data_IF_141516131323
#
_entry.id   IF_141516131323
#
_cell.length_a   1.000
_cell.length_b   1.000
_cell.length_c   1.000
_cell.angle_alpha   90.00
_cell.angle_beta   90.00
_cell.angle_gamma   90.00
#
_symmetry.space_group_name_H-M   'P 1'
#
loop_
_entity.id
_entity.type
_entity.pdbx_description
1 polymer ?
#
# COMPACT_ATOMS: atom_id res chain seq x y z
N UNK A 1 -4.91 10.86 -10.84
CA UNK A 1 -6.24 10.49 -10.98
C UNK A 1 -6.12 10.54 -9.76
N UNK A 2 -7.62 11.61 -9.20
CA UNK A 2 -7.90 11.45 -7.94
C UNK A 2 -8.16 10.51 -6.84
N UNK A 3 -8.88 10.60 -5.54
CA UNK A 3 -9.12 9.42 -4.59
C UNK A 3 -10.56 9.16 -5.07
N UNK A 4 -11.91 10.14 -5.68
CA UNK A 4 -12.92 10.04 -5.57
C UNK A 4 -13.01 8.99 -7.18
N UNK A 5 -12.48 9.38 -7.93
CA UNK A 5 -12.45 8.75 -9.14
C UNK A 5 -11.62 6.92 -9.14
N UNK A 6 -10.62 6.86 -8.14
CA UNK A 6 -10.41 5.51 -7.72
C UNK A 6 -11.61 4.99 -7.55
N UNK A 7 -12.27 5.60 -5.88
CA UNK A 7 -13.25 4.92 -5.26
C UNK A 7 -14.39 4.81 -6.48
N UNK A 8 -14.77 5.37 -6.98
CA UNK A 8 -15.80 5.11 -8.05
C UNK A 8 -15.94 3.97 -8.79
N UNK A 9 -14.41 3.48 -9.21
CA UNK A 9 -13.82 3.13 -10.57
C UNK A 9 -13.83 1.40 -9.78
N UNK A 10 -13.12 1.31 -8.68
CA UNK A 10 -13.56 0.24 -7.46
C UNK A 10 -14.62 -0.30 -7.26
N UNK A 11 -15.50 0.85 -6.86
CA UNK A 11 -17.02 0.54 -5.94
C UNK A 11 -17.64 -0.88 -7.35
N UNK A 12 -17.69 0.12 -8.72
CA UNK A 12 -18.14 -0.08 -9.86
C UNK A 12 -18.00 -1.51 -9.94
N UNK A 13 -16.48 -1.92 -9.67
CA UNK A 13 -15.98 -3.60 -10.44
C UNK A 13 -15.99 -4.66 -9.23
N UNK A 14 -15.62 -3.95 -7.69
CA UNK A 14 -15.89 -4.73 -6.72
C UNK A 14 -16.98 -4.95 -5.85
N UNK A 15 -17.57 -3.65 -5.86
CA UNK A 15 -18.78 -3.33 -4.91
C UNK A 15 -20.36 -4.39 -4.79
N UNK A 16 -20.71 -4.86 -5.86
CA UNK A 16 -20.82 -5.95 -5.70
C UNK A 16 -22.88 -5.29 -5.62
N UNK A 17 -23.04 -4.06 -5.83
CA UNK A 17 -24.13 -3.52 -5.52
C UNK A 17 -24.04 -2.87 -4.07
N UNK A 18 -22.95 -2.95 -3.04
CA UNK A 18 -22.97 -2.45 -1.74
C UNK A 18 -23.68 -0.72 -2.23
N UNK A 19 -23.92 -0.15 -1.28
CA UNK A 19 -24.03 1.10 -0.77
C UNK A 19 -22.54 2.24 -0.59
N UNK A 20 -22.54 3.22 -0.90
CA UNK A 20 -21.40 4.18 -0.65
C UNK A 20 -20.53 3.83 0.63
N UNK A 21 -21.42 3.84 1.68
CA UNK A 21 -20.79 3.56 3.25
C UNK A 21 -20.27 1.92 3.32
N UNK A 22 -21.32 0.90 2.56
CA UNK A 22 -21.01 0.06 2.35
C UNK A 22 -19.57 -0.53 2.24
N UNK A 23 -19.28 -0.14 0.63
CA UNK A 23 -18.11 -0.03 0.11
C UNK A 23 -16.77 0.61 0.73
N UNK A 24 -17.13 1.64 1.36
CA UNK A 24 -16.01 2.35 1.78
C UNK A 24 -15.48 1.15 3.04
N UNK A 25 -16.44 0.59 4.06
CA UNK A 25 -15.55 -0.31 5.32
C UNK A 25 -15.21 -1.89 4.02
N UNK A 26 -16.05 -2.08 3.29
CA UNK A 26 -15.02 -2.98 2.92
C UNK A 26 -13.77 -2.51 2.29
N UNK A 27 -13.83 -1.60 1.24
CA UNK A 27 -12.62 -0.93 1.27
C UNK A 27 -11.30 -0.80 2.14
N UNK A 28 -11.81 0.05 3.64
CA UNK A 28 -10.83 -0.44 4.57
C UNK A 28 -10.51 -1.59 5.12
N UNK A 29 -11.48 -2.60 5.00
CA UNK A 29 -11.09 -3.97 5.17
C UNK A 29 -10.13 -4.52 4.74
N UNK A 30 -10.77 -4.65 3.08
CA UNK A 30 -9.71 -4.98 2.19
C UNK A 30 -7.89 -4.47 2.13
N UNK A 31 -7.66 -3.34 2.98
CA UNK A 31 -6.22 -2.27 2.59
C UNK A 31 -5.92 -2.64 4.31
N UNK A 32 -6.40 -2.94 5.25
CA UNK A 32 -5.97 -3.28 6.43
C UNK A 32 -6.21 -4.25 7.35
N UNK A 33 -7.19 -5.64 6.95
CA UNK A 33 -7.18 -6.38 7.50
C UNK A 33 -8.05 -6.42 8.81
N UNK A 34 -8.29 -5.20 8.89
CA UNK A 34 -8.43 -4.80 10.39
C UNK A 34 -10.35 -4.39 10.00
N UNK A 35 -10.85 -4.09 11.27
CA UNK A 35 -12.26 -3.81 11.27
C UNK A 35 -12.69 -2.78 11.37
N UNK A 36 -13.52 -2.32 9.83
CA UNK A 36 -13.32 -0.81 9.47
C UNK A 36 -13.89 -0.01 10.61
N UNK A 37 -15.28 -0.24 11.08
CA UNK A 37 -15.70 0.77 12.94
C UNK A 37 -14.42 0.40 13.69
N UNK A 38 -13.57 -0.25 13.94
CA UNK A 38 -12.69 0.24 14.70
C UNK A 38 -11.77 1.49 14.39
N UNK A 39 -11.03 1.33 13.05
CA UNK A 39 -10.85 2.82 12.17
C UNK A 39 -11.64 3.54 12.33
N UNK A 40 -12.54 3.67 12.03
CA UNK A 40 -13.42 5.07 11.84
C UNK A 40 -13.55 5.15 13.10
N UNK A 41 -13.65 4.48 14.38
CA UNK A 41 -14.20 4.95 15.12
C UNK A 41 -12.82 5.76 15.74
N UNK A 42 -11.35 4.87 15.68
CA UNK A 42 -10.18 5.80 15.99
C UNK A 42 -9.85 7.21 14.89
N UNK A 43 -10.68 7.30 13.84
CA UNK A 43 -10.27 8.40 13.15
C UNK A 43 -11.44 9.46 13.99
N UNK A 44 -12.03 9.29 15.03
CA UNK A 44 -13.27 10.56 15.52
C UNK A 44 -14.22 11.01 14.94
N UNK A 45 -15.04 9.80 14.54
CA UNK A 45 -16.66 9.69 13.47
C UNK A 45 -17.19 9.06 14.31
N UNK A 46 -18.45 9.70 14.52
CA UNK A 46 -19.17 9.37 15.78
C UNK A 46 -20.13 8.92 15.41
N UNK A 47 -20.98 7.41 15.98
CA UNK A 47 -22.17 6.98 15.01
C UNK A 47 -23.25 7.24 14.47
N UNK A 48 -23.34 8.15 14.63
CA UNK A 48 -24.56 9.08 14.14
C UNK A 48 -24.61 9.18 12.96
N UNK A 49 -23.00 9.70 12.25
CA UNK A 49 -22.72 10.96 11.55
C UNK A 49 -21.46 10.08 10.18
N UNK A 50 -21.82 8.67 10.80
CA UNK A 50 -20.63 7.93 9.68
C UNK A 50 -20.90 7.73 8.46
N UNK A 51 -22.24 6.94 8.40
CA UNK A 51 -22.85 7.05 6.68
C UNK A 51 -22.48 8.57 5.97
N UNK A 52 -22.78 9.32 6.76
CA UNK A 52 -22.65 10.59 5.86
C UNK A 52 -21.39 11.03 5.84
N UNK A 53 -20.43 11.13 6.22
CA UNK A 53 -19.09 11.26 6.38
C UNK A 53 -18.52 10.23 5.44
N UNK A 54 -18.52 8.78 5.71
CA UNK A 54 -18.29 7.83 4.52
C UNK A 54 -18.60 8.53 3.40
N UNK A 55 -19.70 8.77 2.69
CA UNK A 55 -20.41 9.40 1.86
C UNK A 55 -19.31 10.97 1.29
N UNK A 56 -19.35 11.55 2.38
CA UNK A 56 -18.29 12.74 1.59
C UNK A 56 -17.07 12.35 1.71
N UNK A 57 -16.29 11.55 2.05
CA UNK A 57 -14.79 10.55 1.71
C UNK A 57 -15.08 10.30 0.10
N UNK A 58 -15.93 9.17 0.17
CA UNK A 58 -16.04 8.98 -0.99
C UNK A 58 -15.90 9.94 -2.73
N UNK A 59 -16.70 11.35 -1.60
CA UNK A 59 -16.78 12.49 -3.02
C UNK A 59 -15.12 12.99 -3.04
N UNK A 60 -14.73 13.42 -1.63
CA UNK A 60 -13.42 15.06 -1.48
C UNK A 60 -12.53 13.79 -1.32
N UNK A 61 -12.30 12.74 -0.72
CA UNK A 61 -11.29 12.16 0.05
C UNK A 61 -11.17 11.98 1.53
N UNK A 62 -10.87 11.01 2.42
CA UNK A 62 -10.61 11.10 3.68
C UNK A 62 -9.60 12.06 4.34
N UNK A 63 -10.42 11.93 5.78
CA UNK A 63 -9.88 13.22 6.47
C UNK A 63 -7.77 12.70 6.69
N UNK A 64 -7.34 13.46 6.77
CA UNK A 64 -5.53 13.30 7.54
C UNK A 64 -5.77 12.47 8.63
N UNK A 65 -6.51 12.32 9.79
CA UNK A 65 -6.59 11.66 10.62
C UNK A 65 -7.00 10.07 10.15
N UNK A 66 -8.39 9.78 9.16
CA UNK A 66 -8.19 8.90 8.63
C UNK A 66 -7.16 7.89 8.30
N UNK A 67 -6.62 8.85 7.69
CA UNK A 67 -5.31 8.67 6.75
C UNK A 67 -3.87 7.96 7.68
N UNK A 68 -4.37 8.39 8.71
CA UNK A 68 -2.54 8.44 10.19
C UNK A 68 -3.77 6.50 10.53
N UNK A 69 -4.56 6.48 10.45
CA UNK A 69 -5.36 5.12 11.08
C UNK A 69 -5.03 4.51 10.25
N UNK A 70 -5.15 4.68 8.93
CA UNK A 70 -5.12 3.94 7.97
C UNK A 70 -3.53 3.16 7.63
N UNK A 71 -2.29 4.03 7.71
CA UNK A 71 -1.09 4.23 7.38
C UNK A 71 -0.36 2.87 8.30
N UNK A 72 -1.03 2.81 9.62
CA UNK A 72 -0.28 1.83 10.68
C UNK A 72 -0.42 0.86 10.31
N UNK A 73 -2.05 0.48 9.70
CA UNK A 73 -2.41 -1.04 9.59
C UNK A 73 -2.36 -1.80 7.94
N UNK A 74 -1.69 -0.65 7.11
CA UNK A 74 -1.78 -1.27 5.39
C UNK A 74 -1.43 -2.41 5.25
N UNK A 75 -2.30 -3.28 4.72
CA UNK A 75 -1.62 -4.79 4.34
C UNK A 75 -2.81 -5.23 2.83
N UNK A 76 -1.95 -4.75 2.05
CA UNK A 76 -2.78 -4.74 0.98
C UNK A 76 -2.92 -6.32 0.53
N UNK A 77 -2.49 -7.24 0.81
CA UNK A 77 -2.68 -8.37 0.55
C UNK A 77 -4.53 -8.67 0.12
N UNK A 78 -5.27 -8.69 0.96
CA UNK A 78 -6.32 -9.45 1.34
C UNK A 78 -7.43 -8.08 0.25
N UNK A 79 -6.93 -6.95 -0.81
CA UNK A 79 -7.58 -5.74 -1.88
C UNK A 79 -6.66 -6.95 -2.89
N UNK A 80 -5.33 -7.06 -3.07
CA UNK A 80 -5.00 -8.31 -4.06
C UNK A 80 -5.64 -9.37 -4.38
N UNK A 81 -6.03 -10.12 -3.39
CA UNK A 81 -6.85 -11.58 -3.34
C UNK A 81 -8.36 -11.18 -4.12
N UNK A 82 -9.01 -9.87 -3.17
CA UNK A 82 -10.14 -9.46 -3.77
C UNK A 82 -10.52 -9.48 -5.66
N UNK A 83 -9.02 -8.60 -5.82
CA UNK A 83 -9.16 -8.65 -7.20
C UNK A 83 -9.22 -9.54 -8.20
N UNK A 84 -7.78 -10.69 -7.60
CA UNK A 84 -7.35 -12.01 -8.13
C UNK A 84 -8.59 -13.20 -8.54
N UNK A 85 -9.86 -12.99 -7.49
CA UNK A 85 -10.77 -13.57 -7.57
C UNK A 85 -11.91 -13.16 -8.34
N UNK A 86 -11.69 -12.05 -9.27
CA UNK A 86 -12.71 -11.66 -9.71
C UNK A 86 -12.27 -12.42 -11.44
N UNK A 87 -13.79 -12.67 -11.90
CA UNK A 87 -13.47 -13.08 -13.43
C UNK A 87 -12.72 -12.25 -14.42
N UNK A 88 -11.84 -12.90 -15.59
CA UNK A 88 -10.83 -12.34 -16.08
C UNK A 88 -11.51 -11.18 -16.87
N UNK A 89 -12.79 -11.27 -17.19
CA UNK A 89 -13.48 -9.93 -18.12
C UNK A 89 -13.85 -8.80 -16.96
N UNK A 90 -13.93 -8.97 -15.75
CA UNK A 90 -14.03 -7.95 -14.82
C UNK A 90 -12.52 -7.44 -14.53
N UNK A 91 -11.56 -7.89 -14.36
CA UNK A 91 -10.36 -7.50 -14.24
C UNK A 91 -9.59 -6.40 -15.51
N UNK A 92 -9.81 -6.99 -16.64
CA UNK A 92 -9.87 -6.87 -17.70
C UNK A 92 -10.88 -5.11 -18.65
N UNK A 93 -11.74 -4.78 -17.48
CA UNK A 93 -12.50 -3.78 -17.58
C UNK A 93 -12.01 -3.23 -16.89
N UNK A 94 -11.64 -3.46 -15.53
CA UNK A 94 -11.13 -2.36 -14.24
C UNK A 94 -9.75 -2.10 -15.04
N UNK A 95 -8.99 -2.77 -15.63
CA UNK A 95 -7.83 -2.27 -16.06
C UNK A 95 -8.03 -1.14 -16.94
N UNK A 96 -8.77 -1.67 -18.19
CA UNK A 96 -8.93 -0.84 -18.82
C UNK A 96 -9.81 1.05 -18.61
N UNK A 97 -10.40 0.83 -17.35
CA UNK A 97 -10.76 2.15 -16.65
C UNK A 97 -9.23 2.88 -16.37
N UNK A 98 -8.54 1.81 -15.47
CA UNK A 98 -7.07 2.51 -14.99
C UNK A 98 -6.19 2.88 -15.52
N UNK A 99 -6.16 2.59 -16.59
CA UNK A 99 -4.98 2.27 -18.24
C UNK A 99 -4.96 3.90 -18.83
N UNK A 100 -6.51 4.54 -18.13
CA UNK A 100 -6.98 5.76 -19.03
C UNK A 100 -5.83 7.01 -17.81
N UNK A 101 -5.36 6.57 -16.92
CA UNK A 101 -4.67 7.22 -15.84
C UNK A 101 -3.39 6.70 -15.44
N UNK A 102 -3.21 5.43 -15.77
CA UNK A 102 -1.69 4.38 -15.52
C UNK A 102 -1.47 3.74 -16.87
N UNK A 103 -0.96 3.79 -17.58
CA UNK A 103 -1.00 3.50 -18.92
C UNK A 103 0.07 2.35 -18.55
N UNK A 104 0.50 1.99 -17.73
CA UNK A 104 1.54 0.83 -17.04
C UNK A 104 0.53 -0.52 -15.90
N UNK A 105 -0.78 0.07 -16.00
CA UNK A 105 -1.37 -1.08 -15.29
C UNK A 105 -2.24 -1.75 -16.66
N UNK A 106 -1.27 -3.39 -16.22
CA UNK A 106 -2.21 -4.11 -17.38
C UNK A 106 -2.82 -5.26 -16.30
N UNK A 107 -3.92 -6.32 -17.31
CA UNK A 107 -4.54 -7.11 -16.18
C UNK A 107 -3.89 -8.03 -15.66
N UNK A 108 -2.17 -8.33 -15.83
CA UNK A 108 -1.42 -8.98 -15.53
C UNK A 108 -0.93 -8.48 -13.98
N UNK A 109 -0.85 -6.89 -14.08
CA UNK A 109 -0.67 -6.51 -12.86
C UNK A 109 -1.34 -5.85 -11.68
N UNK A 110 -2.56 -5.92 -12.62
CA UNK A 110 -3.58 -4.82 -11.73
C UNK A 110 -4.05 -5.26 -10.50
N UNK A 111 -3.54 -6.41 -9.95
CA UNK A 111 -4.16 -7.19 -8.51
C UNK A 111 -2.99 -6.21 -7.93
N UNK A 112 -1.99 -6.07 -8.21
CA UNK A 112 -0.57 -5.35 -7.42
C UNK A 112 -0.69 -3.83 -7.32
N UNK A 113 -0.84 -3.29 -8.69
CA UNK A 113 -0.90 -1.79 -8.93
C UNK A 113 -1.90 -1.12 -8.19
N UNK A 114 -3.29 -1.65 -8.46
CA UNK A 114 -4.33 -1.03 -7.79
C UNK A 114 -4.02 -0.41 -6.33
N UNK A 115 -3.70 -1.76 -5.46
CA UNK A 115 -3.62 -1.59 -4.41
C UNK A 115 -2.74 -0.42 -3.93
N UNK A 116 -1.81 -0.37 -4.68
CA UNK A 116 -0.07 0.44 -4.13
C UNK A 116 -1.23 2.11 -4.76
N UNK A 117 -1.70 2.37 -5.41
CA UNK A 117 -2.42 3.66 -5.70
C UNK A 117 -3.47 4.00 -4.84
N UNK A 118 -4.28 3.23 -3.85
CA UNK A 118 -4.80 3.73 -2.88
C UNK A 118 -3.97 3.74 -1.23
N UNK A 119 -2.21 2.91 -1.12
CA UNK A 119 -1.80 3.23 -0.14
C UNK A 119 -0.75 4.53 -0.57
N UNK A 120 -0.81 5.09 -1.78
CA UNK A 120 -0.35 6.04 -2.47
C UNK A 120 -0.86 7.71 -1.75
N UNK A 121 -2.72 7.20 -2.13
CA UNK A 121 -3.20 8.11 -1.37
C UNK A 121 -3.27 7.99 0.29
N UNK A 122 -3.45 7.34 0.67
CA UNK A 122 -3.30 6.98 2.20
C UNK A 122 -1.84 7.80 2.49
N UNK A 123 -0.96 7.54 1.92
CA UNK A 123 0.32 8.73 2.34
C UNK A 123 0.61 10.41 2.64
N UNK A 124 -0.15 10.37 1.22
CA UNK A 124 -0.60 12.13 0.44
C UNK A 124 -1.39 12.44 1.97
N UNK A 125 -2.76 12.05 2.24
CA UNK A 125 -2.92 12.82 2.97
C UNK A 125 -2.62 12.47 4.50
N UNK A 126 -1.82 11.34 4.84
CA UNK A 126 -1.37 11.30 5.88
C UNK A 126 -0.21 12.31 6.37
N UNK A 127 0.11 13.15 4.97
CA UNK A 127 1.35 14.38 4.91
C UNK A 127 2.66 14.15 4.51
N UNK A 128 2.62 12.18 4.56
CA UNK A 128 4.02 11.96 4.42
C UNK A 128 4.41 12.21 2.74
N UNK A 129 3.99 13.33 2.07
CA UNK A 129 3.79 13.56 0.69
C UNK A 129 5.03 12.33 -0.40
N UNK A 130 3.92 12.66 -1.13
CA UNK A 130 4.36 12.01 -2.26
C UNK A 130 5.55 12.19 -2.50
N UNK A 131 6.54 10.74 -2.38
CA UNK A 131 7.55 11.18 -2.94
C UNK A 131 7.63 11.25 -4.76
N UNK A 132 7.96 12.16 -5.53
CA UNK A 132 7.61 12.25 -6.64
C UNK A 132 8.17 10.98 -7.83
N UNK A 133 7.39 10.07 -8.59
CA UNK A 133 7.90 9.08 -9.40
C UNK A 133 9.35 9.51 -9.13
N UNK A 134 9.86 10.57 -9.74
CA UNK A 134 11.46 10.32 -9.52
C UNK A 134 12.18 10.22 -7.98
N UNK A 135 11.92 10.46 -7.12
CA UNK A 135 12.63 9.93 -5.57
C UNK A 135 12.01 8.86 -5.47
N UNK A 136 10.70 8.20 -5.81
CA UNK A 136 10.48 6.81 -5.81
C UNK A 136 11.16 5.89 -6.63
N UNK A 137 11.45 6.23 -7.72
CA UNK A 137 12.50 5.37 -8.55
C UNK A 137 14.26 5.86 -7.98
N UNK A 138 14.45 6.67 -7.62
CA UNK A 138 15.77 6.81 -6.69
C UNK A 138 15.89 6.02 -5.68
N UNK A 139 15.21 5.71 -4.93
CA UNK A 139 15.26 5.16 -3.61
C UNK A 139 14.88 3.61 -4.28
N UNK A 140 14.15 2.98 -5.26
CA UNK A 140 14.19 2.02 -5.87
C UNK A 140 15.63 1.17 -6.60
N UNK A 141 16.29 2.50 -7.14
CA UNK A 141 17.08 2.37 -7.59
C UNK A 141 18.44 1.84 -6.91
N UNK A 142 18.21 2.85 -5.69
CA UNK A 142 19.58 2.66 -4.72
C UNK A 142 18.93 1.06 -3.90
N UNK A 143 17.92 1.29 -3.83
CA UNK A 143 17.72 -0.12 -3.14
C UNK A 143 18.39 -1.37 -3.85
N UNK A 144 17.95 -1.56 -5.11
CA UNK A 144 18.24 -2.58 -6.26
C UNK A 144 20.21 -2.54 -6.24
N UNK A 145 20.58 -1.99 -6.09
CA UNK A 145 21.89 -1.71 -5.64
C UNK A 145 22.38 -2.62 -4.60
N UNK A 146 22.32 -2.25 -3.19
CA UNK A 146 22.50 -2.80 -2.09
C UNK A 146 21.65 -4.15 -2.21
N UNK A 147 20.59 -4.67 -2.58
CA UNK A 147 20.25 -5.91 -2.68
C UNK A 147 21.32 -6.49 -3.25
N UNK A 148 21.62 -6.23 -4.58
CA UNK A 148 23.20 -6.87 -5.00
C UNK A 148 23.87 -7.42 -4.77
N UNK A 149 24.74 -6.57 -3.90
CA UNK A 149 25.60 -6.48 -2.84
C UNK A 149 25.27 -7.50 -1.41
N UNK A 150 24.01 -7.06 -1.26
CA UNK A 150 24.22 -7.49 0.41
C UNK A 150 22.93 -8.54 0.77
N UNK A 151 21.71 -8.29 -0.37
CA UNK A 151 20.42 -9.02 -0.36
C UNK A 151 20.40 -10.04 0.72
N UNK A 152 21.38 -11.31 0.22
CA UNK A 152 21.50 -12.73 0.73
C UNK A 152 21.46 -12.63 2.18
N UNK A 153 22.61 -11.96 2.35
CA UNK A 153 22.69 -11.75 4.06
C UNK A 153 22.03 -11.24 4.49
N UNK A 154 21.05 -10.10 4.34
CA UNK A 154 19.86 -9.40 5.10
C UNK A 154 19.12 -9.77 5.01
N UNK A 155 18.24 -10.74 4.14
CA UNK A 155 17.08 -12.03 3.91
C UNK A 155 17.36 -12.94 4.68
N UNK A 156 19.01 -13.46 5.12
CA UNK A 156 18.83 -14.54 5.99
C UNK A 156 18.89 -13.53 7.71
N UNK A 157 19.15 -12.65 7.92
CA UNK A 157 19.27 -12.03 8.75
C UNK A 157 17.78 -12.03 9.46
N UNK A 158 17.23 -11.78 8.95
CA UNK A 158 15.89 -11.30 8.62
C UNK A 158 15.25 -12.32 8.81
N UNK A 159 15.49 -13.70 8.45
CA UNK A 159 14.75 -14.56 8.69
C UNK A 159 13.64 -14.58 7.56
N UNK A 160 13.77 -14.19 6.24
CA UNK A 160 12.71 -14.33 5.35
C UNK A 160 11.67 -13.43 5.50
N UNK A 161 11.29 -12.31 7.03
CA UNK A 161 10.32 -11.45 7.14
C UNK A 161 11.01 -10.15 7.10
N UNK A 162 10.14 -9.16 6.94
CA UNK A 162 9.81 -7.89 7.07
C UNK A 162 10.96 -7.15 8.49
N UNK A 163 12.13 -6.59 8.67
CA UNK A 163 12.62 -5.92 9.58
C UNK A 163 11.76 -5.24 10.10
N UNK A 164 10.79 -4.38 9.95
CA UNK A 164 10.41 -3.26 10.51
C UNK A 164 9.60 -3.70 12.06
N UNK A 165 9.77 -2.97 12.53
CA UNK A 165 8.91 -3.43 14.24
C UNK A 165 7.44 -3.84 14.11
N UNK A 166 7.11 -4.67 14.55
CA UNK A 166 5.75 -4.95 14.55
C UNK A 166 5.20 -5.72 12.53
N UNK A 167 5.95 -6.19 11.96
CA UNK A 167 5.93 -5.85 10.59
C UNK A 167 6.13 -7.51 10.16
N UNK A 168 5.49 -8.77 10.61
CA UNK A 168 6.42 -10.23 10.33
C UNK A 168 6.05 -10.55 8.63
N UNK A 169 5.72 -9.51 7.64
CA UNK A 169 5.65 -10.22 6.13
C UNK A 169 6.78 -10.86 5.85
N UNK A 170 6.62 -11.95 5.08
CA UNK A 170 7.51 -12.66 4.37
C UNK A 170 8.30 -11.57 3.21
N UNK A 171 9.40 -12.14 2.92
CA UNK A 171 9.88 -11.10 1.91
C UNK A 171 10.36 -12.03 0.82
N UNK A 172 10.07 -13.16 0.61
CA UNK A 172 10.26 -14.53 -0.53
C UNK A 172 8.86 -14.56 -0.28
N UNK A 173 8.36 -14.48 -1.41
CA UNK A 173 6.79 -15.08 -1.85
C UNK A 173 6.84 -15.95 -2.70
N UNK A 174 6.14 -17.36 -2.24
CA UNK A 174 6.06 -18.49 -3.59
C UNK A 174 5.09 -18.21 -4.03
N UNK A 175 4.82 -18.03 -5.52
CA UNK A 175 3.21 -18.53 -6.22
C UNK A 175 3.97 -19.94 -7.29
N UNK A 176 3.00 -20.39 -7.46
CA UNK A 176 3.02 -21.70 -8.50
C UNK A 176 4.28 -22.58 -8.28
N UNK A 177 5.16 -22.65 -7.04
CA UNK A 177 6.19 -23.03 -7.36
C UNK A 177 7.93 -22.45 -7.30
N UNK A 178 7.50 -21.00 -8.11
CA UNK A 178 8.48 -19.93 -8.30
C UNK A 178 8.79 -19.02 -6.78
N UNK A 179 9.66 -19.09 -6.03
CA UNK A 179 9.69 -17.99 -5.15
C UNK A 179 10.32 -16.40 -6.06
N UNK A 180 10.17 -15.75 -5.26
CA UNK A 180 9.83 -13.90 -5.81
C UNK A 180 10.58 -13.42 -4.67
N UNK A 181 11.38 -12.69 -4.65
CA UNK A 181 11.87 -11.88 -3.95
C UNK A 181 10.78 -10.27 -4.28
N UNK A 182 10.87 -10.17 -2.67
CA UNK A 182 9.63 -8.88 -2.38
C UNK A 182 9.68 -8.24 -1.13
N UNK A 183 10.89 -7.68 -1.68
CA UNK A 183 11.68 -6.88 -0.32
C UNK A 183 12.45 -5.63 -1.28
N UNK A 184 12.58 -4.75 0.03
CA UNK A 184 13.52 -3.25 -0.61
C UNK A 184 14.77 -3.10 0.52
N UNK A 185 15.95 -2.71 0.09
CA UNK A 185 16.61 -2.51 1.57
C UNK A 185 17.15 -0.82 1.50
N UNK A 186 17.06 -0.71 2.83
CA UNK A 186 17.59 0.56 3.40
C UNK A 186 19.09 1.10 4.33
N UNK A 187 19.46 2.24 4.36
CA UNK A 187 20.29 2.30 5.54
C UNK A 187 19.77 2.38 6.88
N UNK A 188 19.90 1.90 7.94
CA UNK A 188 19.21 2.32 9.05
C UNK A 188 20.00 3.65 9.53
N UNK A 189 21.04 4.34 9.21
CA UNK A 189 21.58 5.13 9.65
C UNK A 189 21.95 6.16 8.30
N UNK A 190 21.78 6.80 8.01
CA UNK A 190 21.70 7.71 6.38
C UNK A 190 23.01 8.20 6.31
N UNK A 191 23.76 8.89 7.25
CA UNK A 191 25.19 9.39 7.31
C UNK A 191 26.19 8.63 7.31
N UNK A 192 26.07 6.91 7.54
CA UNK A 192 27.22 6.11 8.02
C UNK A 192 26.82 5.13 6.08
N UNK A 193 27.94 4.59 6.37
CA UNK A 193 28.44 3.74 5.03
C UNK A 193 27.52 2.73 4.96
N UNK A 194 27.23 2.52 3.64
CA UNK A 194 26.53 1.17 3.45
C UNK A 194 26.79 0.14 3.86
N UNK A 195 27.51 -0.38 4.88
CA UNK A 195 28.05 -1.49 5.68
C UNK A 195 26.96 -2.38 6.05
N UNK A 196 26.56 -4.01 6.06
CA UNK A 196 25.69 -4.66 6.57
C UNK A 196 25.27 -4.48 7.47
N UNK A 197 25.69 -4.00 8.98
CA UNK A 197 25.11 -3.82 9.83
C UNK A 197 24.45 -2.73 9.73
N UNK A 198 24.39 -1.86 8.66
CA UNK A 198 24.09 -0.50 8.92
C UNK A 198 22.71 -0.69 7.72
N UNK A 199 22.22 -1.77 7.85
CA UNK A 199 20.93 -2.26 6.49
C UNK A 199 20.36 -2.51 7.31
N UNK A 200 18.79 -2.69 6.46
CA UNK A 200 17.40 -3.41 6.64
C UNK A 200 16.90 -3.75 5.53
N UNK A 201 16.51 -5.49 5.27
CA UNK A 201 15.31 -5.59 4.78
C UNK A 201 14.13 -5.09 4.68
N UNK A 202 13.40 -4.68 4.17
CA UNK A 202 11.99 -4.03 4.18
C UNK A 202 11.09 -4.59 3.36
N UNK A 203 9.34 -5.42 3.46
CA UNK A 203 8.80 -5.02 2.41
C UNK A 203 8.57 -3.99 2.02
N UNK A 204 8.00 -3.96 0.68
CA UNK A 204 8.11 -2.49 0.05
C UNK A 204 6.95 -1.26 0.75
N UNK A 205 5.87 -1.91 1.59
CA UNK A 205 5.20 -1.03 1.92
C UNK A 205 5.96 -0.22 3.15
N UNK A 206 6.90 -1.15 4.04
CA UNK A 206 7.28 -0.26 5.05
C UNK A 206 8.92 0.56 4.61
N UNK A 207 9.49 -0.19 3.68
CA UNK A 207 10.44 0.61 3.10
C UNK A 207 9.81 1.89 2.79
N UNK A 208 8.64 2.38 2.28
CA UNK A 208 8.38 3.62 1.55
C UNK A 208 8.24 4.19 3.05
N UNK A 209 7.81 3.63 4.04
CA UNK A 209 7.42 4.32 5.38
C UNK A 209 8.90 4.76 6.02
N UNK A 210 9.12 3.68 5.93
CA UNK A 210 10.58 4.12 6.58
C UNK A 210 11.68 5.34 6.06
N UNK A 211 11.39 4.94 4.46
CA UNK A 211 12.16 6.45 3.79
C UNK A 211 11.36 7.99 4.27
N UNK A 212 9.82 7.88 4.23
CA UNK A 212 9.55 8.75 5.00
C UNK A 212 9.73 9.63 6.35
N UNK A 213 9.67 8.95 7.20
CA UNK A 213 9.86 8.98 8.41
C UNK A 213 10.83 9.42 8.98
N UNK A 214 12.48 8.78 8.37
CA UNK A 214 13.62 9.27 8.26
C UNK A 214 13.84 10.50 8.00
N UNK A 215 13.12 11.44 7.42
CA UNK A 215 12.89 13.07 6.80
C UNK A 215 12.69 13.99 7.52
N UNK A 216 11.54 13.01 9.00
CA UNK A 216 11.00 14.03 10.24
C UNK A 216 11.88 13.98 11.25
N UNK A 217 13.06 13.74 11.00
CA UNK A 217 14.65 13.80 12.17
C UNK A 217 15.59 14.59 11.73
N UNK A 218 15.10 15.23 10.36
CA UNK A 218 16.23 16.55 9.92
C UNK A 218 15.07 17.54 9.95
#
# INVERSE_FOLDING_TARGET
>A
MDFPTYFRILKKYLGDGATIPEFFRELIEMITEDDAEEIISASGITSEKTDNTLVSYAKRSFSKKMANQLLYRVNSANMTESIESRPDETIQLLTNEFNSYYPDITAENASQRIPEIFVDFIREKAGMGISTAVQKASFIAQSNQLKKQYGQFLLTEANNCCAFPGCDRPLILTRGGLASENYEVSAIEKDKDAEPLNLIALCPDCFLTYQAESRKKL
#
